data_IF_658176182355
#
_entry.id   IF_658176182355
#
_cell.length_a   1.000
_cell.length_b   1.000
_cell.length_c   1.000
_cell.angle_alpha   90.00
_cell.angle_beta   90.00
_cell.angle_gamma   90.00
#
_symmetry.space_group_name_H-M   'P 1'
#
loop_
_entity.id
_entity.type
_entity.pdbx_description
1 polymer ?
#
# COMPACT_ATOMS: atom_id res chain seq x y z
N UNK A 1 14.69 11.74 -8.29
CA UNK A 1 14.27 11.57 -6.82
C UNK A 1 12.94 11.87 -6.61
N UNK A 2 12.26 10.94 -6.58
CA UNK A 2 11.31 11.22 -5.89
C UNK A 2 10.55 11.97 -4.50
N UNK A 3 11.18 13.17 -4.64
CA UNK A 3 10.88 14.37 -3.39
C UNK A 3 10.16 14.45 -3.14
N UNK A 4 8.64 14.20 -3.28
CA UNK A 4 7.36 14.84 -2.86
C UNK A 4 6.22 13.39 -2.44
N UNK A 5 6.98 12.14 -1.83
CA UNK A 5 6.13 11.12 -1.64
C UNK A 5 5.86 11.04 -0.49
N UNK A 6 4.57 10.93 -0.15
CA UNK A 6 4.32 9.66 1.14
C UNK A 6 4.03 8.43 1.25
N UNK A 7 4.49 7.85 2.05
CA UNK A 7 4.45 5.80 2.44
C UNK A 7 3.55 5.74 3.35
N UNK A 8 2.41 4.62 3.16
CA UNK A 8 1.56 4.50 3.58
C UNK A 8 1.74 2.98 4.11
N UNK A 9 1.98 1.94 4.83
CA UNK A 9 2.98 0.80 5.11
C UNK A 9 2.09 0.49 6.14
N UNK A 10 1.83 -1.41 6.38
CA UNK A 10 1.94 -1.96 7.51
C UNK A 10 2.64 -2.91 7.70
N UNK A 11 3.69 -2.62 6.56
CA UNK A 11 4.78 -3.37 6.64
C UNK A 11 6.16 -3.32 7.49
N UNK A 12 6.63 -3.47 8.63
CA UNK A 12 7.48 -3.35 9.56
C UNK A 12 9.12 -3.16 9.20
N UNK A 13 9.48 -3.74 8.24
CA UNK A 13 10.93 -3.73 7.54
C UNK A 13 10.80 -2.87 6.71
N UNK A 14 9.60 -1.93 6.11
CA UNK A 14 9.56 -0.30 5.00
C UNK A 14 9.42 0.40 5.98
N UNK A 15 9.01 0.00 7.56
CA UNK A 15 9.19 1.45 8.76
C UNK A 15 10.51 1.55 8.77
N UNK A 16 11.37 0.35 9.16
CA UNK A 16 12.50 0.19 9.39
C UNK A 16 13.26 1.02 8.75
N UNK A 17 13.23 0.53 7.55
CA UNK A 17 14.50 0.46 5.85
C UNK A 17 14.56 1.53 5.31
N UNK A 18 13.21 2.09 5.22
CA UNK A 18 12.91 3.30 4.28
C UNK A 18 13.99 4.94 4.89
N UNK A 19 14.23 5.82 3.53
CA UNK A 19 14.66 6.48 4.00
C UNK A 19 14.27 7.55 4.85
N UNK A 20 15.07 8.25 6.24
CA UNK A 20 14.25 9.16 6.90
C UNK A 20 13.49 10.74 6.39
N UNK A 21 14.31 10.71 4.84
CA UNK A 21 13.58 11.84 4.55
C UNK A 21 12.37 11.55 3.36
N UNK A 22 11.88 10.40 3.65
CA UNK A 22 10.16 9.89 3.38
C UNK A 22 9.28 10.23 4.13
N UNK A 23 7.98 10.95 3.63
CA UNK A 23 7.25 11.20 5.23
C UNK A 23 5.95 9.93 4.97
N UNK A 24 6.65 8.91 6.28
CA UNK A 24 6.39 7.63 6.54
C UNK A 24 5.01 7.41 7.38
N UNK A 25 3.98 6.67 7.11
CA UNK A 25 2.78 6.75 7.87
C UNK A 25 2.64 5.20 8.14
N UNK A 26 2.82 4.87 9.14
CA UNK A 26 2.64 2.95 9.48
C UNK A 26 1.62 3.17 10.02
N UNK A 27 0.35 1.80 9.59
CA UNK A 27 -0.15 1.49 9.81
C UNK A 27 -0.29 -0.07 10.63
N UNK A 28 -0.71 0.24 12.19
CA UNK A 28 -0.75 -1.12 12.93
C UNK A 28 -2.27 -1.75 12.69
N UNK A 29 -2.11 -2.77 11.66
CA UNK A 29 -3.24 -3.03 11.25
C UNK A 29 -2.94 -3.93 9.66
N UNK A 30 -4.39 -4.36 9.19
CA UNK A 30 -4.00 -5.14 8.01
C UNK A 30 -4.18 -4.53 7.03
N UNK A 31 -4.05 -5.09 5.71
CA UNK A 31 -4.06 -4.50 4.29
C UNK A 31 -4.99 -3.83 4.05
N UNK A 32 -6.65 -3.99 4.63
CA UNK A 32 -7.70 -3.18 4.06
C UNK A 32 -7.59 -1.50 4.87
N UNK A 33 -6.62 -1.73 5.87
CA UNK A 33 -6.64 -0.69 7.05
C UNK A 33 -5.84 0.63 5.86
N UNK A 34 -5.02 0.35 5.59
CA UNK A 34 -4.17 0.51 4.58
C UNK A 34 -4.38 1.11 3.81
N UNK A 35 -5.61 0.77 3.00
CA UNK A 35 -6.58 0.34 1.82
C UNK A 35 -7.18 1.79 2.01
N UNK A 36 -7.75 1.68 2.72
CA UNK A 36 -8.52 3.01 3.53
C UNK A 36 -8.16 3.84 3.82
N UNK A 37 -6.92 4.01 4.35
CA UNK A 37 -6.24 4.77 5.19
C UNK A 37 -5.84 5.88 3.57
N UNK A 38 -5.66 5.02 2.43
CA UNK A 38 -4.83 5.56 1.40
C UNK A 38 -6.08 6.18 0.54
N UNK A 39 -6.99 6.21 0.69
CA UNK A 39 -8.37 6.03 -0.28
C UNK A 39 -8.49 7.87 0.86
N UNK A 40 -8.55 7.81 2.03
CA UNK A 40 -8.82 8.97 2.88
C UNK A 40 -8.13 10.41 2.71
N UNK A 41 -6.70 9.54 2.01
CA UNK A 41 -5.67 10.43 1.38
C UNK A 41 -6.09 11.12 -0.02
N UNK A 42 -6.69 10.34 -0.69
CA UNK A 42 -7.03 10.37 -2.28
C UNK A 42 -8.17 11.62 -1.95
N UNK A 43 -9.01 10.90 -1.49
CA UNK A 43 -10.38 12.23 -0.93
C UNK A 43 -9.48 13.47 -0.55
N UNK A 44 -8.47 13.94 0.01
CA UNK A 44 -7.63 15.08 0.70
C UNK A 44 -7.02 15.72 -0.36
N UNK A 45 -6.95 15.15 -1.70
CA UNK A 45 -6.46 15.63 -3.23
C UNK A 45 -5.09 14.93 -3.11
N UNK A 46 -4.61 14.09 -2.25
CA UNK A 46 -3.97 13.47 -2.53
C UNK A 46 -3.91 12.04 -4.13
N UNK A 47 -2.56 11.95 -4.72
CA UNK A 47 -2.67 11.02 -6.17
C UNK A 47 -2.05 9.81 -5.39
N UNK A 48 -2.58 8.57 -6.16
CA UNK A 48 -1.55 7.26 -6.23
C UNK A 48 -0.23 7.43 -6.93
N UNK A 49 0.50 7.53 -6.84
CA UNK A 49 1.90 6.87 -7.09
C UNK A 49 2.04 6.08 -7.50
N UNK A 50 1.69 4.42 -6.73
CA UNK A 50 1.82 3.12 -6.94
C UNK A 50 0.41 2.51 -7.34
N UNK A 51 0.23 1.26 -7.96
CA UNK A 51 -1.25 0.87 -7.98
C UNK A 51 -1.03 0.65 -6.88
N UNK A 52 -2.41 0.08 -6.28
CA UNK A 52 -2.09 -0.59 -4.69
C UNK A 52 -2.39 -2.25 -4.66
N UNK A 53 -3.12 -2.84 -6.19
CA UNK A 53 -2.76 -4.50 -6.06
C UNK A 53 -1.49 -4.90 -6.36
N UNK A 54 -1.15 -5.79 -6.12
CA UNK A 54 0.35 -6.54 -6.70
C UNK A 54 -0.36 -7.31 -8.08
N UNK A 55 0.56 -7.39 -8.93
CA UNK A 55 0.52 -8.38 -10.10
C UNK A 55 0.70 -9.70 -9.97
N UNK A 56 -0.14 -10.52 -10.12
CA UNK A 56 -0.50 -12.04 -10.26
C UNK A 56 -0.53 -12.35 -8.79
N UNK A 57 -0.82 -11.72 -8.06
CA UNK A 57 -1.06 -12.42 -6.08
C UNK A 57 -2.40 -11.57 -5.93
N UNK A 58 -2.98 -12.94 -5.60
CA UNK A 58 -4.41 -12.38 -4.84
C UNK A 58 -4.16 -11.62 -3.18
N UNK A 59 -4.84 -10.43 -3.19
CA UNK A 59 -5.16 -9.60 -2.75
C UNK A 59 -5.08 -9.72 -1.05
N UNK A 60 -5.76 -10.98 -0.84
CA UNK A 60 -6.14 -11.92 0.81
C UNK A 60 -5.12 -12.50 0.86
N UNK A 61 -4.00 -12.82 0.11
CA UNK A 61 -3.00 -13.49 0.73
C UNK A 61 -1.45 -12.70 1.02
N UNK A 62 -1.68 -11.33 0.69
CA UNK A 62 -0.16 -11.09 1.22
C UNK A 62 -1.09 -10.28 2.42
N UNK A 63 -0.36 -10.27 4.03
CA UNK A 63 -0.27 -9.81 5.10
C UNK A 63 0.52 -8.43 4.92
N UNK A 64 0.86 -7.94 4.35
CA UNK A 64 1.72 -6.35 4.13
C UNK A 64 1.35 -6.10 3.17
N UNK A 65 1.60 -4.61 2.65
CA UNK A 65 1.08 -3.91 1.85
C UNK A 65 2.17 -2.31 2.21
N UNK A 66 2.75 -1.61 0.65
CA UNK A 66 3.04 -0.08 1.15
C UNK A 66 2.57 0.32 -0.16
N UNK A 67 2.04 1.34 -0.18
CA UNK A 67 1.69 2.40 -0.91
C UNK A 67 2.13 3.61 -0.82
N UNK A 68 2.75 4.29 -2.03
CA UNK A 68 3.03 5.36 -2.30
C UNK A 68 2.13 6.59 -2.82
N UNK A 69 1.68 7.63 -1.89
CA UNK A 69 0.93 8.97 -2.65
C UNK A 69 2.01 10.08 -2.86
N UNK A 70 1.52 11.33 -3.85
CA UNK A 70 1.75 12.61 -3.62
C UNK A 70 1.83 13.04 -1.90
N UNK A 71 3.09 13.50 -1.85
CA UNK A 71 2.70 14.19 -0.80
C UNK A 71 2.12 15.74 -1.17
N UNK A 72 2.21 16.42 -2.04
CA UNK A 72 1.38 17.62 -2.67
C UNK A 72 -0.07 16.92 -2.54
N UNK A 73 -0.93 18.07 -2.02
CA UNK A 73 -2.46 18.22 -2.17
C UNK A 73 -2.81 18.63 -3.49
N UNK A 74 -3.64 18.03 -4.56
CA UNK A 74 -4.60 18.49 -5.87
C UNK A 74 -5.72 19.73 -5.07
N UNK A 75 -5.95 20.53 -5.49
CA UNK A 75 -7.22 20.97 -4.94
C UNK A 75 -8.35 20.42 -5.22
N UNK A 76 -8.48 19.31 -6.66
CA UNK A 76 -9.74 18.69 -6.49
C UNK A 76 -9.23 17.38 -6.58
N UNK A 77 -9.82 16.25 -5.99
CA UNK A 77 -9.83 15.06 -6.05
C UNK A 77 -9.18 14.36 -7.40
N UNK A 78 -8.42 13.34 -7.23
CA UNK A 78 -7.89 12.41 -8.71
C UNK A 78 -8.94 11.59 -8.94
N UNK A 79 -9.74 11.71 -9.92
CA UNK A 79 -10.75 10.69 -10.44
C UNK A 79 -10.29 9.27 -10.13
N UNK A 80 -8.87 9.48 -10.98
CA UNK A 80 -8.47 8.06 -11.03
C UNK A 80 -7.56 7.11 -10.52
N UNK A 81 -6.81 8.22 -9.42
CA UNK A 81 -6.81 7.63 -8.12
C UNK A 81 -8.10 7.19 -7.27
N UNK A 82 -8.72 7.71 -7.07
CA UNK A 82 -10.18 7.31 -6.69
C UNK A 82 -10.44 6.32 -7.14
N UNK A 83 -10.79 6.04 -8.36
CA UNK A 83 -11.17 4.98 -9.15
C UNK A 83 -10.70 3.93 -8.87
N UNK A 84 -9.14 3.91 -8.67
CA UNK A 84 -8.29 2.15 -8.35
C UNK A 84 -8.07 2.37 -7.51
N UNK A 85 -8.17 2.87 -6.40
CA UNK A 85 -8.50 2.44 -5.18
C UNK A 85 -9.49 2.16 -4.54
N UNK A 86 -10.89 2.51 -5.04
CA UNK A 86 -12.07 1.96 -4.57
C UNK A 86 -11.89 0.51 -4.99
N UNK A 87 -11.72 0.55 -6.32
CA UNK A 87 -12.11 -0.91 -7.24
C UNK A 87 -10.48 -2.31 -6.81
N UNK A 88 -10.03 -1.20 -5.89
CA UNK A 88 -8.66 -1.90 -5.06
C UNK A 88 -9.08 -2.53 -4.03
N UNK A 89 -10.27 -1.78 -2.83
CA UNK A 89 -11.00 -2.38 -1.82
C UNK A 89 -11.96 -3.41 -2.09
N UNK A 90 -12.47 -2.97 -3.50
CA UNK A 90 -13.53 -3.89 -3.58
C UNK A 90 -12.84 -5.51 -4.49
N UNK A 91 -12.35 -5.27 -4.57
CA UNK A 91 -11.16 -6.85 -5.05
C UNK A 91 -11.12 -7.32 -4.00
N UNK A 92 -10.19 -6.33 -2.86
CA UNK A 92 -9.65 -7.32 -1.68
C UNK A 92 -11.03 -7.71 -0.36
N UNK A 93 -12.04 -6.87 -0.32
CA UNK A 93 -13.04 -7.59 0.12
C UNK A 93 -13.86 -8.95 -0.62
N UNK A 94 -13.58 -8.46 -1.42
CA UNK A 94 -14.39 -10.04 -2.51
C UNK A 94 -13.51 -11.30 -2.18
N UNK A 95 -12.36 -10.78 -2.68
CA UNK A 95 -11.12 -12.07 -2.42
C UNK A 95 -11.38 -12.46 -0.42
N UNK A 96 -11.53 -11.62 0.43
CA UNK A 96 -11.78 -12.27 1.72
C UNK A 96 -12.93 -13.06 2.05
N UNK A 97 -13.89 -12.69 1.32
CA UNK A 97 -15.17 -13.26 1.59
C UNK A 97 -15.38 -14.46 0.84
N UNK A 98 -14.58 -14.76 -0.33
CA UNK A 98 -14.88 -16.03 -1.24
C UNK A 98 -13.40 -16.54 -0.73
N UNK A 99 -12.86 -16.70 -0.02
CA UNK A 99 -11.64 -17.47 0.35
C UNK A 99 -11.42 -17.16 1.60
N UNK A 100 -11.28 -18.36 2.37
CA UNK A 100 -10.29 -17.80 3.26
C UNK A 100 -8.83 -17.09 3.37
N UNK A 101 -8.56 -16.54 4.38
CA UNK A 101 -7.20 -15.46 4.17
C UNK A 101 -6.20 -17.34 4.77
N UNK A 102 -5.02 -17.42 4.30
CA UNK A 102 -4.26 -18.07 4.67
C UNK A 102 -3.29 -17.85 6.22
N UNK A 103 -3.39 -18.78 6.73
CA UNK A 103 -2.23 -18.55 7.89
C UNK A 103 -1.07 -19.05 7.70
N UNK A 104 -0.28 -17.60 7.91
CA UNK A 104 1.28 -17.75 6.91
C UNK A 104 1.85 -18.15 8.25
N UNK A 105 2.83 -19.12 8.71
CA UNK A 105 3.78 -19.03 9.29
C UNK A 105 5.23 -17.96 9.57
N UNK A 106 5.95 -17.20 10.32
CA UNK A 106 6.41 -16.40 10.12
C UNK A 106 7.55 -16.49 8.83
N UNK A 107 8.29 -17.66 9.22
CA UNK A 107 8.96 -17.56 7.32
C UNK A 107 8.40 -17.66 6.52
N UNK A 108 7.34 -17.59 6.27
CA UNK A 108 6.08 -16.89 5.12
C UNK A 108 5.88 -15.33 5.07
N UNK A 109 5.76 -15.20 6.25
CA UNK A 109 5.22 -13.48 6.58
C UNK A 109 6.59 -13.11 6.24
N UNK A 110 7.83 -13.60 6.89
CA UNK A 110 9.09 -12.61 6.74
C UNK A 110 9.19 -12.27 4.81
N UNK A 111 8.91 -13.50 4.08
CA UNK A 111 9.16 -13.82 2.92
C UNK A 111 7.90 -12.32 2.06
N UNK A 112 7.15 -12.63 2.30
CA UNK A 112 6.25 -11.18 2.16
C UNK A 112 6.58 -10.33 2.21
N UNK A 113 7.12 -9.76 3.56
CA UNK A 113 7.44 -8.54 4.16
C UNK A 113 8.66 -7.76 2.95
N UNK A 114 9.83 -9.07 2.60
CA UNK A 114 10.77 -8.64 2.22
C UNK A 114 10.51 -8.30 0.67
N UNK A 115 9.19 -8.92 -0.06
CA UNK A 115 8.99 -8.89 -1.45
C UNK A 115 8.26 -7.51 -1.35
N UNK A 116 7.51 -6.88 -0.83
CA UNK A 116 6.69 -5.59 -0.41
C UNK A 116 7.52 -4.53 -0.55
N UNK A 117 8.32 -4.83 0.78
CA UNK A 117 9.62 -3.69 0.44
C UNK A 117 10.48 -3.39 -0.28
N UNK A 118 11.13 -4.73 -1.15
CA UNK A 118 12.01 -4.74 -2.29
C UNK A 118 11.15 -3.95 -3.41
N UNK A 119 10.09 -4.02 -3.71
CA UNK A 119 8.83 -3.84 -4.82
C UNK A 119 8.68 -2.05 -4.52
N UNK A 120 9.04 -1.51 -3.31
CA UNK A 120 9.00 -0.38 -3.07
C UNK A 120 10.14 0.60 -3.07
N UNK A 121 11.44 0.09 -2.86
CA UNK A 121 12.89 0.36 -2.96
C UNK A 121 13.08 0.10 -4.33
N UNK A 122 12.92 -0.67 -5.21
CA UNK A 122 12.58 -0.80 -6.42
C UNK A 122 12.27 0.52 -7.10
N UNK A 123 11.24 0.94 -6.58
CA UNK A 123 10.74 2.06 -7.28
C UNK A 123 11.20 3.69 -6.50
N UNK A 124 11.77 4.03 -5.51
CA UNK A 124 12.27 4.79 -4.91
C UNK A 124 13.54 5.04 -5.36
N UNK A 125 14.41 3.98 -5.48
CA UNK A 125 15.98 4.29 -6.07
C UNK A 125 16.31 4.18 -7.81
N UNK A 126 14.98 4.48 -8.45
CA UNK A 126 14.95 4.71 -9.55
C UNK A 126 14.57 6.42 -10.09
#
# INVERSE_FOLDING_TARGET
MLSDVKVITNNPMTKEKIPEYFELEYIDGDVEEVFKRVRDYVHKGHTLLTHPLMSSVKPNETPYRTILISNKKNENVDFESLQIIEDSIASLLKFMKMFNCPDWNERIKKDFMIIDYDLINNVINK
#
